data_IF_899257992237
#
_entry.id   IF_899257992237
#
_cell.length_a   1.000
_cell.length_b   1.000
_cell.length_c   1.000
_cell.angle_alpha   90.00
_cell.angle_beta   90.00
_cell.angle_gamma   90.00
#
_symmetry.space_group_name_H-M   'P 1'
#
loop_
_entity.id
_entity.type
_entity.pdbx_description
1 polymer ?
#
# COMPACT_ATOMS: atom_id res chain seq x y z
N UNK A 1 40.40 2.20 39.78
CA UNK A 1 38.73 2.49 40.49
C UNK A 1 37.99 3.58 40.72
N UNK A 2 37.17 3.73 39.45
CA UNK A 2 36.10 4.74 39.33
C UNK A 2 34.52 3.88 38.31
N UNK A 3 33.70 4.35 38.84
CA UNK A 3 32.08 3.57 39.02
C UNK A 3 31.86 3.05 37.36
N UNK A 4 31.12 2.26 37.85
CA UNK A 4 30.18 1.49 36.47
C UNK A 4 28.88 1.97 37.10
N UNK A 5 28.05 3.07 36.19
CA UNK A 5 26.73 3.46 35.99
C UNK A 5 25.90 2.16 35.65
N UNK A 6 25.07 2.26 36.65
CA UNK A 6 23.84 1.32 36.28
C UNK A 6 22.54 2.02 35.52
N UNK A 7 22.43 1.87 34.70
CA UNK A 7 21.55 2.21 34.05
C UNK A 7 19.79 1.75 34.38
N UNK A 8 19.08 2.18 35.28
CA UNK A 8 17.86 1.52 35.43
C UNK A 8 16.77 1.73 34.31
N UNK A 9 15.90 0.49 34.36
CA UNK A 9 14.80 -0.13 33.02
C UNK A 9 14.05 1.34 33.47
N UNK A 10 13.23 2.06 32.56
CA UNK A 10 12.15 2.49 32.37
C UNK A 10 11.27 1.85 32.09
N UNK A 11 10.00 1.79 33.26
CA UNK A 11 9.14 1.00 33.59
C UNK A 11 8.02 1.92 32.32
N UNK A 12 7.05 1.52 31.63
CA UNK A 12 6.10 1.28 30.60
C UNK A 12 4.74 1.80 31.31
N UNK A 13 4.40 2.56 31.14
CA UNK A 13 3.20 3.34 32.10
C UNK A 13 2.01 2.88 31.09
N UNK A 14 1.13 1.86 31.60
CA UNK A 14 -0.03 1.69 30.59
C UNK A 14 -0.93 3.04 30.27
N UNK A 15 -0.80 3.59 29.74
CA UNK A 15 -1.63 4.55 29.79
C UNK A 15 -3.40 4.29 29.13
N UNK A 16 -4.15 3.83 29.75
CA UNK A 16 -5.74 3.17 29.22
C UNK A 16 -6.38 4.78 29.23
N UNK A 17 -6.26 5.59 27.85
CA UNK A 17 -7.08 6.21 28.02
C UNK A 17 -8.58 6.01 27.78
N UNK A 18 -9.63 6.70 28.63
CA UNK A 18 -11.12 6.25 28.42
C UNK A 18 -11.58 7.20 27.43
N UNK A 19 -12.33 6.63 26.60
CA UNK A 19 -13.39 7.22 25.51
C UNK A 19 -14.18 7.70 26.04
N UNK A 20 -13.95 8.88 26.20
CA UNK A 20 -16.08 9.29 26.53
C UNK A 20 -16.43 9.05 24.98
N UNK A 21 -18.21 9.01 25.41
CA UNK A 21 -19.12 8.92 24.52
C UNK A 21 -19.62 10.39 23.70
N UNK A 22 -19.71 10.35 22.68
CA UNK A 22 -20.36 11.56 22.13
C UNK A 22 -21.71 11.07 21.56
N UNK A 23 -22.66 12.63 21.60
CA UNK A 23 -24.23 12.22 21.98
C UNK A 23 -24.91 12.33 20.72
N UNK A 24 -25.75 11.04 20.98
CA UNK A 24 -26.69 10.50 19.98
C UNK A 24 -28.18 11.79 19.82
N UNK A 25 -28.02 11.99 18.10
CA UNK A 25 -29.52 12.73 18.36
C UNK A 25 -29.84 11.96 16.35
N UNK A 26 -30.68 11.43 16.18
CA UNK A 26 -32.10 11.18 15.80
C UNK A 26 -32.25 12.57 15.43
N UNK A 27 -33.01 12.74 13.83
CA UNK A 27 -34.08 11.87 13.67
C UNK A 27 -34.46 12.36 12.11
N UNK A 28 -35.02 10.96 11.44
CA UNK A 28 -36.66 11.12 10.91
C UNK A 28 -36.50 11.31 9.32
N UNK A 29 -36.96 10.29 8.60
CA UNK A 29 -38.25 10.99 7.28
C UNK A 29 -37.49 9.38 6.08
N UNK A 30 -38.38 8.02 6.26
CA UNK A 30 -39.62 7.95 5.87
C UNK A 30 -39.86 6.90 4.11
N UNK A 31 -40.45 6.34 4.61
CA UNK A 31 -40.75 5.98 2.95
C UNK A 31 -40.58 5.39 1.93
N UNK A 32 -40.03 3.90 1.95
CA UNK A 32 -40.98 3.28 0.48
C UNK A 32 -40.96 1.96 0.85
N UNK A 33 -42.58 1.60 0.67
CA UNK A 33 -42.51 0.10 0.66
C UNK A 33 -42.51 -0.22 -0.53
N UNK A 34 -41.96 -1.10 -0.58
CA UNK A 34 -42.14 -2.19 -2.27
C UNK A 34 -42.41 -3.74 -1.09
N UNK A 35 -43.50 -4.55 -1.60
CA UNK A 35 -43.91 -5.62 -1.16
C UNK A 35 -43.56 -6.45 -2.02
N UNK A 36 -43.10 -7.85 -1.92
CA UNK A 36 -43.33 -9.30 -2.37
C UNK A 36 -42.68 -10.34 -1.70
N UNK A 37 -43.67 -10.98 -0.82
CA UNK A 37 -43.40 -12.52 -0.18
C UNK A 37 -43.31 -13.48 -1.89
N UNK A 38 -42.45 -14.28 -1.11
CA UNK A 38 -42.62 -15.79 -1.63
C UNK A 38 -42.64 -16.06 -3.10
N UNK A 39 -41.46 -16.55 -3.36
CA UNK A 39 -41.81 -17.86 -3.94
C UNK A 39 -39.97 -18.22 -4.28
N UNK A 40 -40.35 -19.71 -3.58
CA UNK A 40 -39.10 -21.00 -4.02
C UNK A 40 -37.81 -20.40 -5.40
N UNK A 41 -36.82 -21.17 -4.36
CA UNK A 41 -36.00 -22.10 -4.77
C UNK A 41 -34.85 -21.20 -6.00
N UNK A 42 -34.35 -20.72 -5.62
CA UNK A 42 -32.61 -20.64 -6.10
C UNK A 42 -31.56 -20.65 -5.02
N UNK A 43 -30.83 -21.66 -4.71
CA UNK A 43 -28.99 -21.26 -3.99
C UNK A 43 -28.79 -20.56 -4.90
N UNK A 44 -29.16 -19.47 -5.45
CA UNK A 44 -27.72 -18.50 -5.47
C UNK A 44 -26.72 -18.06 -4.79
N UNK A 45 -25.35 -19.30 -5.37
CA UNK A 45 -24.39 -18.79 -5.00
C UNK A 45 -24.20 -17.44 -5.32
N UNK A 46 -24.61 -16.38 -5.28
CA UNK A 46 -23.89 -14.36 -5.17
C UNK A 46 -22.97 -15.17 -4.98
N UNK A 47 -21.88 -15.22 -5.76
CA UNK A 47 -20.29 -15.18 -5.83
C UNK A 47 -20.03 -13.82 -5.82
N UNK A 48 -19.79 -13.25 -4.74
CA UNK A 48 -19.54 -11.73 -4.38
C UNK A 48 -18.28 -11.89 -4.98
N UNK A 49 -18.41 -11.37 -6.08
CA UNK A 49 -17.19 -10.91 -6.93
C UNK A 49 -16.32 -9.72 -6.20
N UNK A 50 -16.13 -10.18 -4.64
CA UNK A 50 -14.86 -9.16 -4.30
C UNK A 50 -14.16 -8.76 -5.41
N UNK A 51 -14.52 -7.47 -6.91
CA UNK A 51 -13.26 -7.07 -7.39
C UNK A 51 -12.48 -6.65 -5.91
N UNK A 52 -11.72 -6.91 -5.60
CA UNK A 52 -10.64 -6.36 -4.69
C UNK A 52 -9.95 -5.05 -5.58
N UNK A 53 -10.52 -3.73 -5.37
CA UNK A 53 -9.88 -3.05 -5.85
C UNK A 53 -8.53 -3.27 -5.87
N UNK A 54 -7.81 -3.33 -6.12
CA UNK A 54 -6.23 -3.74 -6.73
C UNK A 54 -5.28 -2.24 -6.62
N UNK A 55 -5.95 -1.06 -6.02
CA UNK A 55 -6.05 0.23 -4.88
C UNK A 55 -6.38 0.10 -3.72
N UNK A 56 -5.75 -1.10 -2.90
CA UNK A 56 -5.83 -0.96 -1.90
C UNK A 56 -5.22 0.53 -1.34
N UNK A 57 -5.75 1.52 -0.50
CA UNK A 57 -4.94 2.99 -0.33
C UNK A 57 -4.34 2.63 0.66
N UNK A 58 -3.35 3.07 1.15
CA UNK A 58 -2.13 2.65 1.90
C UNK A 58 -2.41 3.44 3.48
N UNK A 59 -3.08 2.34 4.09
CA UNK A 59 -3.41 2.34 5.41
C UNK A 59 -4.77 1.96 5.52
N UNK A 60 -4.78 0.70 4.83
CA UNK A 60 -5.92 -0.45 4.53
C UNK A 60 -6.58 -0.61 6.08
N UNK A 61 -5.51 -1.52 6.89
CA UNK A 61 -5.95 -1.91 8.45
C UNK A 61 -6.79 -0.34 9.09
N UNK A 62 -6.56 0.62 8.60
CA UNK A 62 -7.12 1.84 9.29
C UNK A 62 -8.42 1.86 8.31
N UNK A 63 -8.77 1.43 7.27
CA UNK A 63 -9.58 1.65 6.57
C UNK A 63 -10.87 1.14 7.08
N UNK A 64 -10.54 -0.52 7.42
CA UNK A 64 -11.42 -1.04 8.54
C UNK A 64 -11.88 -0.53 9.67
N UNK A 65 -11.46 0.52 10.14
CA UNK A 65 -11.81 1.20 11.24
C UNK A 65 -12.84 1.91 11.42
N UNK A 66 -13.09 2.41 10.16
CA UNK A 66 -14.18 3.82 10.07
C UNK A 66 -15.55 2.60 9.99
N UNK A 67 -15.73 1.28 9.98
CA UNK A 67 -16.89 0.54 10.37
C UNK A 67 -17.13 0.53 11.47
N UNK A 68 -18.08 1.34 11.72
CA UNK A 68 -18.94 1.35 13.52
C UNK A 68 -19.41 0.03 13.34
N UNK A 69 -20.05 -0.69 12.60
CA UNK A 69 -20.96 -2.22 12.50
C UNK A 69 -19.55 -3.29 12.78
N UNK A 70 -19.40 -3.91 14.08
CA UNK A 70 -18.47 -4.82 14.11
C UNK A 70 -18.54 -5.89 13.23
N UNK A 71 -19.74 -6.33 13.00
CA UNK A 71 -19.73 -7.79 12.04
C UNK A 71 -19.15 -7.23 10.18
N UNK A 72 -19.12 -5.98 10.04
CA UNK A 72 -18.74 -5.75 8.36
C UNK A 72 -17.19 -5.08 8.87
N UNK A 73 -16.73 -4.93 10.27
CA UNK A 73 -15.17 -4.38 10.31
C UNK A 73 -14.76 -5.67 10.56
N UNK A 74 -15.19 -6.93 11.36
CA UNK A 74 -14.53 -7.84 11.47
C UNK A 74 -14.72 -8.84 9.71
N UNK A 75 -15.31 -8.59 8.92
CA UNK A 75 -15.71 -8.65 7.46
C UNK A 75 -14.65 -8.02 6.89
N UNK A 76 -14.22 -6.46 6.89
CA UNK A 76 -13.46 -6.04 6.43
C UNK A 76 -11.93 -6.05 6.47
N UNK A 77 -11.34 -6.74 7.89
CA UNK A 77 -10.06 -7.49 8.43
C UNK A 77 -9.89 -8.90 7.91
N UNK A 78 -10.68 -9.45 7.71
CA UNK A 78 -10.82 -11.00 7.18
C UNK A 78 -10.20 -10.88 6.06
N UNK A 79 -10.94 -10.17 5.39
CA UNK A 79 -10.51 -10.00 3.83
C UNK A 79 -9.29 -9.24 3.76
N UNK A 80 -8.76 -8.34 4.22
CA UNK A 80 -7.44 -7.50 4.44
C UNK A 80 -6.32 -8.74 4.76
N UNK A 81 -6.49 -9.65 5.76
CA UNK A 81 -5.99 -10.46 6.33
C UNK A 81 -5.47 -11.37 5.30
N UNK A 82 -6.46 -11.66 4.76
CA UNK A 82 -6.24 -12.99 3.12
C UNK A 82 -5.69 -12.06 2.17
N UNK A 83 -5.94 -11.15 1.90
CA UNK A 83 -5.15 -10.39 0.98
C UNK A 83 -3.53 -10.12 1.42
N UNK A 84 -3.60 -10.24 2.35
CA UNK A 84 -2.12 -9.37 2.82
C UNK A 84 -1.40 -10.97 2.60
N UNK A 85 -2.05 -11.84 3.33
CA UNK A 85 -1.39 -13.68 3.20
C UNK A 85 -0.93 -13.61 2.28
N UNK A 86 -1.83 -13.76 1.32
CA UNK A 86 -1.75 -13.96 -0.55
C UNK A 86 -0.44 -12.75 -0.54
N UNK A 87 -0.22 -11.87 -1.07
CA UNK A 87 0.39 -11.11 -1.33
C UNK A 87 1.96 -11.33 -0.52
N UNK A 88 2.02 -11.67 0.82
CA UNK A 88 3.09 -12.12 1.18
C UNK A 88 3.71 -13.51 1.50
N UNK A 89 2.70 -14.05 0.83
CA UNK A 89 3.20 -15.73 -0.14
C UNK A 89 4.03 -16.05 -1.37
N UNK A 90 5.40 -15.89 -0.77
CA UNK A 90 6.33 -15.49 -2.25
C UNK A 90 6.55 -14.35 -2.51
N UNK A 91 6.49 -13.17 -1.66
CA UNK A 91 7.01 -12.09 -2.09
C UNK A 91 8.11 -11.67 -0.98
N UNK A 92 9.45 -10.86 -1.02
CA UNK A 92 10.22 -9.98 0.14
C UNK A 92 9.43 -9.00 0.08
N UNK A 93 9.15 -8.26 1.69
CA UNK A 93 9.40 -6.33 1.55
C UNK A 93 9.93 -5.86 0.78
N UNK A 94 9.45 -4.63 -0.19
CA UNK A 94 10.33 -3.82 -0.72
C UNK A 94 11.43 -3.23 0.21
N UNK A 95 12.45 -2.92 -0.09
CA UNK A 95 14.06 -2.25 0.64
C UNK A 95 13.65 -1.07 0.45
N UNK A 96 13.30 0.10 1.36
CA UNK A 96 13.45 1.71 1.18
C UNK A 96 14.71 2.08 0.33
N UNK A 97 15.88 1.38 0.46
CA UNK A 97 17.30 1.57 0.13
C UNK A 97 17.10 1.21 -1.90
N UNK A 98 16.43 0.79 -2.42
CA UNK A 98 15.84 0.97 -3.95
C UNK A 98 15.24 1.69 -3.91
N UNK A 99 14.72 2.95 -3.45
CA UNK A 99 14.10 4.12 -3.79
C UNK A 99 15.04 5.12 -3.54
N UNK A 100 16.43 4.89 -2.61
CA UNK A 100 17.77 6.21 -2.45
C UNK A 100 18.24 5.38 -1.26
N UNK A 101 19.62 5.30 -1.30
CA UNK A 101 20.34 5.08 -0.18
C UNK A 101 20.30 5.53 1.14
N UNK A 102 19.86 6.88 0.97
CA UNK A 102 19.86 7.68 2.58
C UNK A 102 18.74 7.20 2.96
N UNK A 103 18.09 6.37 2.68
CA UNK A 103 16.45 5.70 3.17
C UNK A 103 16.83 3.92 3.62
N UNK A 104 18.52 3.69 3.78
CA UNK A 104 18.75 2.04 3.80
C UNK A 104 18.54 1.90 5.68
N UNK A 105 18.39 2.72 6.54
CA UNK A 105 18.31 2.99 7.77
C UNK A 105 16.73 2.16 8.03
N UNK A 106 15.93 2.21 7.05
CA UNK A 106 14.97 1.81 6.91
C UNK A 106 14.33 0.70 6.92
N UNK A 107 15.92 -0.55 6.19
CA UNK A 107 15.89 -1.71 5.50
C UNK A 107 15.65 -2.80 6.88
N UNK A 108 15.95 -2.26 7.78
CA UNK A 108 15.89 -3.63 8.84
C UNK A 108 14.29 -3.73 9.30
N UNK A 109 14.28 -4.83 9.76
CA UNK A 109 12.73 -5.63 9.85
C UNK A 109 12.16 -4.75 10.52
N UNK A 110 12.25 -4.27 11.61
CA UNK A 110 11.59 -3.92 12.45
C UNK A 110 11.43 -1.82 11.67
N UNK A 111 11.99 -1.65 11.36
CA UNK A 111 12.30 -0.40 10.85
C UNK A 111 11.43 -0.52 9.24
N UNK A 112 11.51 -1.33 8.39
CA UNK A 112 10.68 -0.96 7.00
C UNK A 112 9.27 -1.03 7.34
N UNK A 113 8.75 0.51 6.71
CA UNK A 113 7.31 0.32 7.09
C UNK A 113 6.76 -0.25 5.77
N UNK A 114 7.73 -1.21 4.84
CA UNK A 114 6.87 -2.59 3.49
C UNK A 114 7.02 -3.49 4.30
N UNK A 115 7.15 -4.06 5.16
CA UNK A 115 7.54 -4.62 5.98
C UNK A 115 5.87 -4.96 7.12
N UNK A 116 5.44 -3.65 7.17
CA UNK A 116 4.22 -3.75 8.30
C UNK A 116 2.92 -4.12 7.24
N UNK A 117 1.78 -4.50 8.07
CA UNK A 117 0.66 -4.75 7.32
C UNK A 117 -0.05 -3.64 6.70
N UNK A 118 -0.29 -2.44 7.25
CA UNK A 118 -0.83 -1.36 6.68
C UNK A 118 -0.09 -0.97 5.58
N UNK A 119 1.26 -0.91 5.76
CA UNK A 119 2.06 -0.57 4.38
C UNK A 119 3.03 -1.26 3.57
N UNK A 120 2.07 -2.93 3.85
CA UNK A 120 3.04 -3.94 2.54
C UNK A 120 3.57 -3.80 1.62
N UNK A 121 4.34 -3.61 0.99
CA UNK A 121 4.57 -3.90 -0.25
C UNK A 121 5.27 -4.98 -0.99
N UNK A 122 5.08 -5.89 -1.75
CA UNK A 122 6.22 -7.52 -1.59
C UNK A 122 6.77 -6.83 -3.24
N UNK A 123 7.76 -6.99 -2.74
CA UNK A 123 8.62 -7.64 -4.52
C UNK A 123 8.43 -9.44 -4.58
N UNK A 124 8.14 -9.18 -5.96
CA UNK A 124 8.19 -10.52 -6.78
C UNK A 124 9.54 -10.42 -8.37
N UNK A 125 9.66 -12.06 -8.35
CA UNK A 125 9.91 -12.11 -9.36
C UNK A 125 9.46 -13.26 -10.19
N UNK A 126 10.17 -13.06 -11.54
CA UNK A 126 9.07 -13.95 -12.05
C UNK A 126 9.96 -14.69 -12.72
N UNK A 127 11.47 -14.70 -13.18
CA UNK A 127 11.95 -15.23 -13.14
C UNK A 127 12.76 -14.87 -15.12
N UNK A 128 12.06 -14.30 -15.64
CA UNK A 128 12.07 -13.47 -16.73
C UNK A 128 12.93 -12.10 -16.95
N UNK A 129 13.95 -11.75 -17.34
CA UNK A 129 14.96 -10.40 -16.94
C UNK A 129 13.96 -9.26 -17.73
N UNK A 130 13.91 -9.67 -18.95
CA UNK A 130 13.05 -8.12 -19.08
C UNK A 130 11.60 -7.72 -18.76
N UNK A 131 11.04 -8.65 -18.09
CA UNK A 131 9.58 -8.15 -17.30
C UNK A 131 10.12 -8.58 -15.63
N UNK A 132 11.08 -9.04 -15.24
CA UNK A 132 11.73 -8.69 -13.87
C UNK A 132 12.54 -7.30 -13.95
N UNK A 133 13.19 -6.82 -14.76
CA UNK A 133 13.56 -5.04 -14.59
C UNK A 133 12.78 -4.41 -14.59
N UNK A 134 11.67 -4.61 -15.37
CA UNK A 134 10.31 -3.41 -15.46
C UNK A 134 9.70 -3.82 -14.16
N UNK A 135 9.40 -4.64 -13.58
CA UNK A 135 8.44 -4.86 -12.26
C UNK A 135 9.67 -4.16 -11.25
N UNK A 136 10.88 -4.42 -11.18
CA UNK A 136 11.67 -3.52 -10.17
C UNK A 136 11.36 -1.80 -10.28
N UNK A 137 11.42 -1.05 -11.62
CA UNK A 137 11.23 -0.24 -11.92
C UNK A 137 9.82 0.09 -11.48
N UNK A 138 8.52 -0.54 -11.72
CA UNK A 138 7.49 -0.02 -11.81
C UNK A 138 7.46 -0.45 -9.67
N UNK A 139 7.92 -1.31 -9.22
CA UNK A 139 7.69 -1.40 -7.49
C UNK A 139 8.43 -0.19 -6.91
N UNK A 140 9.38 0.19 -7.57
CA UNK A 140 9.80 1.84 -6.71
C UNK A 140 9.33 2.73 -7.14
N UNK A 141 8.44 2.95 -8.66
CA UNK A 141 7.81 3.99 -8.41
C UNK A 141 6.31 4.05 -7.26
N UNK A 142 5.58 2.41 -7.53
CA UNK A 142 4.46 2.51 -6.22
C UNK A 142 5.14 2.80 -5.11
N UNK A 143 6.14 2.13 -4.72
CA UNK A 143 6.81 1.98 -3.07
C UNK A 143 7.21 3.51 -3.18
N UNK A 144 7.56 4.50 -3.81
CA UNK A 144 8.04 5.83 -3.25
C UNK A 144 6.32 6.60 -3.38
N UNK A 145 5.04 5.88 -4.11
CA UNK A 145 3.46 6.37 -3.78
C UNK A 145 3.19 6.27 -2.44
N UNK A 146 3.82 4.87 -2.16
CA UNK A 146 3.19 4.26 -1.21
C UNK A 146 4.18 4.91 0.23
N UNK A 147 5.10 5.57 -0.16
CA UNK A 147 6.08 6.44 0.94
C UNK A 147 5.73 7.38 1.48
N UNK A 148 5.08 8.25 0.19
CA UNK A 148 4.69 9.46 0.00
C UNK A 148 3.17 9.75 1.60
N UNK A 149 2.51 8.61 1.15
CA UNK A 149 1.24 8.69 1.95
C UNK A 149 1.77 8.42 3.59
N UNK A 150 2.58 6.96 3.73
CA UNK A 150 3.09 6.79 5.25
C UNK A 150 3.66 8.18 5.50
N UNK A 151 4.49 9.12 5.28
CA UNK A 151 4.88 10.60 5.31
C UNK A 151 3.75 11.04 5.40
N UNK A 152 3.11 11.49 5.29
CA UNK A 152 1.24 11.88 5.17
C UNK A 152 0.81 11.33 6.82
N UNK A 153 0.42 10.04 6.70
CA UNK A 153 0.68 8.97 8.14
C UNK A 153 1.30 9.87 9.34
N UNK A 154 2.46 9.98 9.45
CA UNK A 154 3.50 10.43 10.42
C UNK A 154 3.07 11.71 10.26
N UNK A 155 2.71 12.68 9.35
CA UNK A 155 3.16 13.97 9.92
C UNK A 155 1.66 14.24 10.62
N UNK A 156 0.11 13.50 10.11
CA UNK A 156 -1.04 13.24 10.94
C UNK A 156 -1.06 13.17 12.56
N UNK A 157 -0.15 11.92 12.48
CA UNK A 157 0.12 11.35 13.55
C UNK A 157 0.72 12.07 14.99
N UNK A 158 1.19 13.35 14.27
CA UNK A 158 2.45 13.69 15.62
C UNK A 158 3.87 13.95 15.10
N UNK A 159 3.99 13.06 14.28
CA UNK A 159 5.36 12.86 14.23
C UNK A 159 6.51 13.25 13.08
N UNK A 160 6.51 14.65 12.96
CA UNK A 160 6.28 15.73 12.15
C UNK A 160 7.68 15.89 11.80
N UNK A 161 8.68 15.85 12.75
CA UNK A 161 10.57 16.02 12.65
C UNK A 161 10.70 14.79 11.42
N UNK A 162 9.97 13.66 11.76
CA UNK A 162 10.33 12.25 10.93
C UNK A 162 9.58 12.61 9.56
N UNK A 163 8.71 12.97 9.83
CA UNK A 163 7.93 12.99 8.30
C UNK A 163 8.71 14.13 7.46
N UNK A 164 9.54 15.12 8.14
CA UNK A 164 9.57 16.37 7.26
C UNK A 164 11.29 15.61 6.98
N UNK A 165 12.13 15.06 7.68
CA UNK A 165 13.42 14.10 6.81
C UNK A 165 12.99 13.24 6.40
N UNK A 166 12.12 12.26 6.19
CA UNK A 166 11.45 11.82 5.15
C UNK A 166 11.38 12.32 3.87
N UNK A 167 10.39 13.13 3.92
CA UNK A 167 9.98 14.29 2.88
C UNK A 167 11.40 14.89 1.80
N UNK A 168 12.17 15.27 2.60
CA UNK A 168 13.16 15.96 1.94
C UNK A 168 14.45 14.87 1.10
N UNK A 169 14.58 13.53 1.61
CA UNK A 169 14.70 12.10 0.39
C UNK A 169 13.32 12.27 0.08
N UNK A 170 12.85 11.99 0.19
CA UNK A 170 11.71 11.97 -0.86
C UNK A 170 11.30 12.65 -2.04
N UNK A 171 11.01 13.81 -1.76
CA UNK A 171 10.58 14.47 -2.57
C UNK A 171 11.14 14.92 -3.79
N UNK A 172 12.54 15.13 -3.63
CA UNK A 172 13.60 14.67 -5.32
C UNK A 172 13.25 13.34 -6.11
N UNK A 173 12.97 12.22 -5.38
CA UNK A 173 13.10 11.05 -5.65
C UNK A 173 11.15 10.93 -6.53
N UNK A 174 10.73 11.73 -6.10
CA UNK A 174 9.10 11.69 -6.75
C UNK A 174 8.96 13.05 -8.06
N UNK A 175 9.99 14.14 -7.90
CA UNK A 175 9.93 14.69 -8.86
C UNK A 175 10.58 14.23 -9.98
N UNK A 176 11.83 13.33 -10.07
CA UNK A 176 12.18 12.25 -10.66
C UNK A 176 11.32 11.12 -11.90
N UNK A 177 10.86 10.79 -10.54
CA UNK A 177 9.00 9.94 -11.35
C UNK A 177 8.05 10.33 -12.15
N UNK A 178 8.15 11.82 -12.51
CA UNK A 178 7.27 12.75 -13.18
C UNK A 178 7.79 11.97 -14.81
N UNK A 179 9.29 12.56 -14.71
CA UNK A 179 9.73 12.00 -15.97
C UNK A 179 10.24 11.07 -16.10
N UNK A 180 9.74 9.96 -15.45
CA UNK A 180 10.30 8.43 -15.42
C UNK A 180 8.55 7.54 -16.38
N UNK A 181 7.66 8.20 -15.45
CA UNK A 181 6.10 7.69 -16.03
C UNK A 181 5.81 7.10 -17.63
N UNK A 182 6.51 8.13 -18.79
CA UNK A 182 6.22 8.07 -19.91
C UNK A 182 7.25 6.68 -20.53
N UNK A 183 8.20 6.60 -19.94
CA UNK A 183 9.40 6.10 -20.36
C UNK A 183 8.79 4.05 -19.18
N UNK A 184 8.11 4.14 -18.44
CA UNK A 184 7.60 3.36 -17.51
C UNK A 184 6.37 2.14 -18.77
N UNK A 185 5.48 3.77 -19.15
CA UNK A 185 4.25 2.91 -20.15
C UNK A 185 4.85 2.72 -21.48
N UNK A 186 6.23 3.30 -21.98
CA UNK A 186 7.01 2.52 -23.42
C UNK A 186 7.12 1.18 -23.03
N UNK A 187 8.27 1.32 -21.38
CA UNK A 187 8.53 -0.59 -22.21
C UNK A 187 7.30 -1.32 -21.55
N UNK A 188 6.49 -0.81 -20.85
CA UNK A 188 5.38 -1.84 -20.55
C UNK A 188 4.57 -2.32 -21.81
N UNK A 189 4.74 -1.56 -22.66
CA UNK A 189 4.46 -1.85 -24.02
C UNK A 189 5.28 -2.80 -25.08
N UNK A 190 6.38 -2.07 -24.83
CA UNK A 190 7.24 -2.94 -25.62
C UNK A 190 7.10 -5.16 -24.63
N UNK A 191 7.64 -4.98 -23.46
CA UNK A 191 7.06 -5.94 -22.98
C UNK A 191 6.03 -6.88 -23.16
N UNK A 192 4.92 -6.18 -23.03
CA UNK A 192 3.55 -6.45 -23.94
C UNK A 192 3.41 -6.84 -25.34
N UNK A 193 4.14 -6.33 -26.28
CA UNK A 193 4.38 -6.74 -27.45
C UNK A 193 5.36 -8.11 -27.74
N UNK A 194 6.94 -8.08 -27.10
CA UNK A 194 7.38 -8.92 -26.75
C UNK A 194 7.08 -10.67 -25.96
N UNK A 195 5.79 -10.34 -25.41
CA UNK A 195 5.12 -11.10 -24.59
C UNK A 195 5.52 -12.41 -25.06
N UNK A 196 4.83 -12.65 -26.79
CA UNK A 196 5.32 -14.42 -26.88
C UNK A 196 6.54 -14.67 -27.02
N UNK A 197 7.41 -13.68 -27.39
CA UNK A 197 9.00 -14.32 -27.41
C UNK A 197 9.60 -14.76 -26.43
N UNK A 198 9.33 -13.40 -25.02
CA UNK A 198 9.68 -13.78 -23.48
C UNK A 198 8.90 -14.99 -23.31
N UNK A 199 8.09 -15.81 -23.98
CA UNK A 199 7.47 -16.98 -22.98
C UNK A 199 8.43 -18.22 -24.01
N UNK A 200 8.23 -17.62 -25.41
CA UNK A 200 9.38 -19.24 -25.70
C UNK A 200 10.64 -18.98 -25.36
N UNK A 201 11.05 -18.00 -24.95
CA UNK A 201 12.47 -18.15 -24.20
C UNK A 201 12.45 -18.55 -22.72
N UNK A 202 11.29 -19.00 -22.45
CA UNK A 202 11.37 -19.35 -20.52
C UNK A 202 9.61 -19.46 -20.28
N UNK A 203 9.48 -20.77 -20.98
CA UNK A 203 8.23 -21.20 -21.10
C UNK A 203 7.27 -21.89 -19.67
N UNK A 204 8.18 -21.54 -18.85
CA UNK A 204 8.43 -22.00 -16.86
C UNK A 204 7.12 -20.56 -17.03
N UNK A 205 7.11 -19.60 -17.57
CA UNK A 205 6.75 -18.33 -17.40
C UNK A 205 5.40 -18.02 -17.61
N UNK A 206 4.99 -19.00 -19.27
CA UNK A 206 3.52 -18.81 -19.79
C UNK A 206 2.27 -18.63 -18.78
N UNK A 207 1.72 -19.46 -18.05
CA UNK A 207 1.21 -19.44 -17.31
C UNK A 207 0.54 -17.56 -16.46
N UNK A 208 1.65 -17.01 -15.72
CA UNK A 208 1.85 -16.27 -15.08
C UNK A 208 2.31 -14.45 -15.88
N UNK A 209 2.69 -15.23 -17.06
CA UNK A 209 3.59 -13.62 -17.57
C UNK A 209 2.11 -13.18 -17.90
N UNK A 210 1.54 -13.36 -18.77
CA UNK A 210 0.04 -12.60 -19.21
C UNK A 210 -0.82 -11.84 -17.81
N UNK A 211 -0.75 -12.44 -16.73
CA UNK A 211 -1.37 -11.42 -15.40
C UNK A 211 -0.56 -10.95 -15.17
N UNK A 212 0.55 -10.86 -15.00
CA UNK A 212 1.93 -9.88 -14.28
C UNK A 212 1.82 -8.81 -15.27
N UNK A 213 1.79 -8.61 -16.10
CA UNK A 213 1.96 -7.87 -17.26
C UNK A 213 1.10 -6.95 -17.37
N UNK A 214 -0.21 -7.74 -17.06
CA UNK A 214 -1.46 -6.86 -16.82
C UNK A 214 -1.44 -6.08 -15.85
N UNK A 215 -0.99 -6.71 -14.44
CA UNK A 215 -1.55 -6.00 -13.60
C UNK A 215 -0.21 -4.51 -13.59
N UNK A 216 1.00 -5.37 -14.30
CA UNK A 216 2.17 -4.21 -13.74
C UNK A 216 1.55 -2.82 -14.99
N UNK A 217 0.97 -2.62 -16.05
CA UNK A 217 -0.16 -1.89 -16.61
C UNK A 217 -0.62 -1.05 -16.23
N UNK A 218 -1.42 -1.66 -15.31
CA UNK A 218 -2.87 -1.07 -14.19
C UNK A 218 -2.02 -0.49 -12.72
N UNK A 219 -0.93 -0.95 -12.52
CA UNK A 219 0.07 -0.01 -11.79
C UNK A 219 0.59 0.46 -12.48
N UNK A 220 1.20 1.74 -13.33
CA UNK A 220 1.48 2.44 -13.89
C UNK A 220 0.33 2.83 -14.33
N UNK A 221 -0.86 2.83 -14.62
CA UNK A 221 -1.67 3.53 -14.41
C UNK A 221 -2.20 4.19 -12.88
N UNK A 222 -2.37 3.50 -12.08
CA UNK A 222 -2.46 4.15 -10.75
C UNK A 222 -1.43 4.86 -10.57
N UNK A 223 0.30 4.81 -10.95
CA UNK A 223 1.25 5.85 -10.44
C UNK A 223 0.86 7.07 -11.16
N UNK A 224 0.45 6.80 -12.69
CA UNK A 224 0.02 8.30 -13.09
C UNK A 224 -0.78 9.00 -12.73
N UNK A 225 -2.37 8.30 -11.95
CA UNK A 225 -3.20 9.20 -11.16
C UNK A 225 -2.52 9.77 -9.78
N UNK A 226 -2.08 8.82 -8.89
CA UNK A 226 -1.44 9.04 -7.47
C UNK A 226 -0.35 9.98 -7.57
N UNK A 227 0.55 9.60 -8.56
CA UNK A 227 1.35 10.76 -8.44
C UNK A 227 1.93 12.68 -8.20
N UNK A 228 0.57 13.06 -8.83
CA UNK A 228 0.05 14.52 -8.63
C UNK A 228 0.02 14.64 -6.96
N UNK A 229 -0.73 14.16 -6.60
CA UNK A 229 -1.20 13.93 -4.96
C UNK A 229 -0.24 13.82 -4.39
N UNK A 230 0.88 12.97 -4.54
CA UNK A 230 2.15 12.00 -3.44
C UNK A 230 2.64 13.51 -3.39
N UNK A 231 3.22 13.99 -4.73
CA UNK A 231 4.03 15.23 -4.60
C UNK A 231 3.24 16.32 -3.77
N UNK A 232 2.25 16.25 -3.84
CA UNK A 232 0.92 17.55 -3.16
C UNK A 232 1.70 17.43 -1.43
N UNK A 233 1.51 16.01 -1.37
CA UNK A 233 1.26 15.87 0.21
C UNK A 233 2.63 15.96 0.55
N UNK A 234 4.03 15.53 -0.13
CA UNK A 234 5.35 15.55 0.81
C UNK A 234 6.19 16.56 0.13
N UNK A 235 5.79 17.65 -0.80
CA UNK A 235 6.53 18.60 -1.03
C UNK A 235 6.50 20.26 -0.31
N UNK A 236 5.30 20.49 0.23
CA UNK A 236 5.36 21.14 1.55
C UNK A 236 6.10 21.16 2.80
N UNK A 237 6.05 19.75 3.18
CA UNK A 237 6.74 19.27 4.31
C UNK A 237 8.06 19.32 3.79
N UNK A 238 8.70 18.72 2.70
CA UNK A 238 10.12 18.69 2.12
C UNK A 238 10.46 20.32 2.45
N UNK A 239 9.91 21.15 2.19
CA UNK A 239 10.50 22.53 2.42
C UNK A 239 10.28 23.45 3.78
N UNK A 240 9.96 22.50 4.93
CA UNK A 240 9.86 23.19 6.01
C UNK A 240 8.80 23.94 6.10
N UNK A 241 7.82 24.13 4.71
CA UNK A 241 6.65 24.80 5.27
C UNK A 241 5.60 23.21 6.06
N UNK A 242 5.49 23.99 7.15
CA UNK A 242 4.83 22.83 7.97
C UNK A 242 3.45 24.22 9.02
#
# INVERSE_FOLDING_TARGET
>A
MYRVGLVRPVKRGNMLRRLEPRPKGFIICERFMVNLRSFFGAIALSSISAAIPLTADAGEYQSCSHHDDAARKKKCNKAQDKYLAKNKKGTKPYKPSKISPQLAHLDEKDQNPFATDDWYLGTQKVGAKPIDNLLGEVDRAVALIKMSRYIGYLNSNGQKDEAVKLAKVVAPELKALKDLVPTLKQKASNVQSKLPKIIEKNPAIALKAPGIVKNLLADIATITKDLPGAVKAVGPLAKGSI
#
